data_IF_840448804976
#
_entry.id   IF_840448804976
#
_cell.length_a   1.000
_cell.length_b   1.000
_cell.length_c   1.000
_cell.angle_alpha   90.00
_cell.angle_beta   90.00
_cell.angle_gamma   90.00
#
_symmetry.space_group_name_H-M   'P 1'
#
loop_
_entity.id
_entity.type
_entity.pdbx_description
1 polymer ?
#
# COMPACT_ATOMS: atom_id res chain seq x y z
N UNK A 1 -8.50 20.83 14.55
CA UNK A 1 -8.50 19.40 14.04
C UNK A 1 -6.94 19.41 14.00
N UNK A 2 -6.64 18.55 14.08
CA UNK A 2 -4.91 18.49 13.86
C UNK A 2 -4.56 17.58 12.31
N UNK A 3 -3.66 18.29 11.95
CA UNK A 3 -3.43 17.84 11.00
C UNK A 3 -3.15 16.03 10.57
N UNK A 4 -3.30 15.21 9.81
CA UNK A 4 -2.61 14.00 9.91
C UNK A 4 -1.09 14.02 9.99
N UNK A 5 -0.73 15.13 9.33
CA UNK A 5 0.99 15.12 9.31
C UNK A 5 1.21 15.41 10.68
N UNK A 6 0.51 15.63 11.59
CA UNK A 6 0.94 16.09 12.91
C UNK A 6 1.42 14.80 13.49
N UNK A 7 1.08 13.84 12.96
CA UNK A 7 0.76 12.39 13.34
C UNK A 7 2.24 11.36 12.56
N UNK A 8 2.48 12.33 11.69
CA UNK A 8 3.58 11.13 10.56
C UNK A 8 4.93 11.89 11.15
N UNK A 9 5.89 11.25 11.06
CA UNK A 9 7.13 11.41 11.23
C UNK A 9 7.50 12.67 10.54
N UNK A 10 7.54 13.80 11.06
CA UNK A 10 7.99 14.63 10.81
C UNK A 10 9.48 15.16 10.31
N UNK A 11 10.39 14.76 10.47
CA UNK A 11 11.77 14.84 10.38
C UNK A 11 11.94 15.11 8.88
N UNK A 12 10.97 14.12 8.10
CA UNK A 12 11.03 14.09 6.68
C UNK A 12 10.89 14.93 6.12
N UNK A 13 9.91 16.12 6.13
CA UNK A 13 9.49 17.00 5.94
C UNK A 13 10.50 18.43 5.65
N UNK A 14 11.59 18.49 6.20
CA UNK A 14 12.18 19.29 6.41
C UNK A 14 13.39 19.65 5.35
N UNK A 15 13.77 18.69 5.12
CA UNK A 15 15.29 18.08 4.11
C UNK A 15 14.76 18.31 3.07
N UNK A 16 13.91 18.00 2.26
CA UNK A 16 14.04 18.13 0.48
C UNK A 16 13.69 19.31 0.21
N UNK A 17 15.05 20.31 -0.06
CA UNK A 17 15.84 21.26 -0.34
C UNK A 17 17.20 21.81 -0.71
N UNK A 18 17.64 20.91 -1.82
CA UNK A 18 18.54 21.43 -3.01
C UNK A 18 18.96 20.63 -3.57
N UNK A 19 19.06 20.03 -5.01
CA UNK A 19 19.96 19.27 -5.56
C UNK A 19 21.39 19.38 -5.89
N UNK A 20 22.11 18.71 -5.84
CA UNK A 20 23.39 18.43 -6.47
C UNK A 20 23.49 16.70 -6.95
N UNK A 21 23.97 17.11 -8.78
CA UNK A 21 23.64 15.82 -9.45
C UNK A 21 24.05 14.50 -8.92
N UNK A 22 24.46 14.11 -7.70
CA UNK A 22 24.95 12.43 -7.40
C UNK A 22 24.48 12.22 -6.29
N UNK A 23 23.53 12.92 -5.79
CA UNK A 23 23.26 13.35 -4.62
C UNK A 23 21.59 12.52 -4.25
N UNK A 24 21.27 11.73 -5.18
CA UNK A 24 19.54 11.39 -5.57
C UNK A 24 18.82 10.33 -4.67
N UNK A 25 20.09 9.33 -4.02
CA UNK A 25 19.35 8.30 -2.42
C UNK A 25 19.48 9.10 -0.90
N UNK A 26 20.21 10.20 -1.25
CA UNK A 26 20.79 10.57 0.19
C UNK A 26 19.93 11.62 1.06
N UNK A 27 18.49 11.77 0.18
CA UNK A 27 17.31 13.19 0.58
C UNK A 27 16.21 12.29 1.45
N UNK A 28 16.19 11.17 1.23
CA UNK A 28 15.12 10.70 2.93
C UNK A 28 16.30 10.17 3.51
N UNK A 29 15.98 10.92 4.25
CA UNK A 29 17.16 10.79 5.78
C UNK A 29 16.85 9.49 6.80
N UNK A 30 15.12 8.91 6.12
CA UNK A 30 14.55 7.65 7.29
C UNK A 30 13.98 6.69 6.44
N UNK A 31 14.32 6.82 5.15
CA UNK A 31 13.82 5.55 4.52
C UNK A 31 15.57 4.87 4.12
N UNK A 32 15.10 4.07 4.67
CA UNK A 32 16.37 2.53 4.78
C UNK A 32 16.24 1.66 3.93
N UNK A 33 16.89 1.52 2.98
CA UNK A 33 16.75 0.47 1.78
C UNK A 33 17.42 -1.22 2.45
N UNK A 34 16.26 -1.83 2.04
CA UNK A 34 16.64 -3.15 2.86
C UNK A 34 17.38 -3.88 1.57
N UNK A 35 16.40 -3.87 0.38
CA UNK A 35 17.08 -4.61 -1.02
C UNK A 35 16.48 -3.63 -2.13
N UNK A 36 17.19 -3.95 -3.41
CA UNK A 36 16.73 -3.11 -4.02
C UNK A 36 14.63 -3.08 -4.78
N UNK A 37 14.98 -1.57 -4.29
CA UNK A 37 13.45 -1.44 -5.11
C UNK A 37 12.66 -1.59 -3.52
N UNK A 38 12.83 -1.56 -2.72
CA UNK A 38 12.22 -2.20 -0.81
C UNK A 38 13.07 -1.70 -0.13
N UNK A 39 12.16 -0.77 0.70
CA UNK A 39 12.62 0.33 1.28
C UNK A 39 11.58 0.41 2.70
N UNK A 40 12.27 0.71 4.28
CA UNK A 40 11.57 0.82 5.23
C UNK A 40 11.91 2.70 5.89
N UNK A 41 10.86 2.86 6.21
CA UNK A 41 10.43 4.22 6.70
C UNK A 41 9.24 4.63 7.83
N UNK A 42 9.62 5.14 8.77
CA UNK A 42 8.94 5.65 9.68
C UNK A 42 7.37 6.43 8.73
N UNK A 43 6.31 6.20 9.03
CA UNK A 43 5.06 6.38 9.18
C UNK A 43 4.80 7.12 9.84
N UNK A 44 3.79 6.55 10.65
CA UNK A 44 3.15 7.15 12.00
C UNK A 44 3.75 6.64 13.55
N UNK A 45 3.40 8.00 13.96
CA UNK A 45 3.84 7.82 15.41
C UNK A 45 2.63 6.53 16.15
N UNK A 46 3.45 6.26 17.21
CA UNK A 46 3.02 4.90 17.80
C UNK A 46 1.75 5.57 18.74
N UNK A 47 1.52 6.64 19.24
CA UNK A 47 0.25 7.10 19.68
C UNK A 47 -0.90 7.43 18.61
N UNK A 48 -0.51 7.37 17.45
CA UNK A 48 -1.69 7.62 16.07
C UNK A 48 -2.11 6.04 15.65
N UNK A 49 -0.85 4.95 15.95
CA UNK A 49 -1.29 3.92 15.23
C UNK A 49 -2.30 3.31 16.65
N UNK A 50 -1.92 3.44 18.48
CA UNK A 50 -3.26 3.50 18.86
C UNK A 50 -4.65 3.97 18.35
N UNK A 51 -4.83 5.08 18.10
CA UNK A 51 -5.50 5.59 17.68
C UNK A 51 -6.40 5.54 16.80
N UNK A 52 -5.93 4.55 15.42
CA UNK A 52 -6.57 4.54 14.48
C UNK A 52 -7.14 2.32 14.69
N UNK A 53 -6.56 2.28 15.89
CA UNK A 53 -6.37 0.81 16.20
C UNK A 53 -7.59 0.86 16.90
N UNK A 54 -8.05 1.52 18.08
CA UNK A 54 -9.09 1.61 18.84
C UNK A 54 -10.14 2.02 17.44
N UNK A 55 -10.34 3.16 16.62
CA UNK A 55 -11.08 3.58 15.90
C UNK A 55 -11.73 2.07 14.57
N UNK A 56 -10.59 1.40 14.34
CA UNK A 56 -10.60 -0.05 13.80
C UNK A 56 -11.09 -1.17 14.30
N UNK A 57 -10.84 -0.82 15.78
CA UNK A 57 -11.52 -2.42 16.36
C UNK A 57 -13.30 -1.84 16.62
N UNK A 58 -13.29 -0.76 16.72
CA UNK A 58 -15.33 -0.08 16.90
C UNK A 58 -15.57 -0.41 15.51
N UNK A 59 -14.95 -0.06 14.53
CA UNK A 59 -15.65 -0.71 13.14
C UNK A 59 -16.01 -1.97 13.09
N UNK A 60 -14.90 -2.14 13.33
CA UNK A 60 -14.90 -4.39 13.29
C UNK A 60 -16.19 -4.61 14.17
N UNK A 61 -16.58 -4.02 15.54
CA UNK A 61 -17.72 -5.08 16.84
C UNK A 61 -18.78 -4.24 15.99
N UNK A 62 -18.83 -3.00 15.27
CA UNK A 62 -19.89 -2.66 14.57
C UNK A 62 -20.91 -3.46 13.89
N UNK A 63 -22.30 -3.34 13.53
CA UNK A 63 -22.67 -4.10 12.42
C UNK A 63 -23.18 -3.35 11.32
N UNK A 64 -22.12 -2.50 10.78
CA UNK A 64 -21.68 -1.63 9.79
C UNK A 64 -21.23 -2.91 8.42
N UNK A 65 -22.17 -2.65 7.67
CA UNK A 65 -21.31 -3.63 6.53
C UNK A 65 -20.07 -3.29 6.27
N UNK A 66 -19.01 -4.46 6.00
CA UNK A 66 -17.64 -4.67 6.03
C UNK A 66 -17.11 -5.50 4.60
N UNK A 67 -17.30 -4.31 3.47
CA UNK A 67 -16.67 -4.88 2.38
C UNK A 67 -14.80 -6.04 2.36
N UNK A 68 -14.69 -6.78 1.65
CA UNK A 68 -13.33 -7.90 1.71
C UNK A 68 -12.33 -6.78 1.74
N UNK A 69 -11.11 -6.64 2.23
CA UNK A 69 -10.15 -5.97 1.53
C UNK A 69 -9.64 -6.32 0.50
N UNK A 70 -9.34 -7.37 0.19
CA UNK A 70 -8.96 -8.27 -1.33
C UNK A 70 -9.63 -9.85 -1.46
N UNK A 71 -9.15 -10.27 -2.24
CA UNK A 71 -9.61 -11.97 -2.80
C UNK A 71 -8.42 -12.74 -2.12
N UNK A 72 -7.69 -12.36 -1.58
CA UNK A 72 -6.66 -12.87 -0.44
C UNK A 72 -6.74 -12.77 0.95
N UNK A 73 -6.85 -12.06 1.61
CA UNK A 73 -7.15 -11.83 2.61
C UNK A 73 -8.58 -12.38 3.61
N UNK A 74 -9.23 -12.98 4.72
CA UNK A 74 -10.34 -12.97 5.50
C UNK A 74 -10.81 -12.22 6.36
N UNK A 75 -9.87 -11.24 6.61
CA UNK A 75 -10.04 -10.50 7.81
C UNK A 75 -9.13 -8.75 7.60
N UNK A 76 -9.94 -7.79 7.06
CA UNK A 76 -9.55 -6.05 7.25
C UNK A 76 -10.92 -5.14 6.77
N UNK A 77 -10.52 -4.11 6.99
CA UNK A 77 -11.67 -3.14 6.44
C UNK A 77 -11.20 -2.30 5.37
N UNK A 78 -11.72 -1.99 4.88
CA UNK A 78 -11.68 -1.25 3.14
C UNK A 78 -11.73 0.40 4.02
N UNK A 79 -10.58 1.49 3.96
CA UNK A 79 -11.00 2.01 4.49
C UNK A 79 -11.76 3.44 4.20
N UNK A 80 -11.66 3.43 2.23
CA UNK A 80 -12.64 3.80 2.01
C UNK A 80 -14.26 4.36 2.49
N UNK A 81 -14.73 3.13 2.50
CA UNK A 81 -16.37 3.06 3.15
C UNK A 81 -16.28 3.51 4.01
N UNK A 82 -15.34 3.98 5.36
CA UNK A 82 -15.70 4.50 6.74
C UNK A 82 -14.82 5.98 6.58
N UNK A 83 -15.03 6.62 5.16
CA UNK A 83 -14.39 8.09 5.00
C UNK A 83 -12.76 8.29 5.87
N UNK A 84 -12.05 7.05 6.01
CA UNK A 84 -10.56 7.68 5.95
C UNK A 84 -10.07 8.20 4.97
N UNK A 85 -10.67 8.65 3.67
CA UNK A 85 -9.86 9.10 2.43
C UNK A 85 -9.83 10.20 2.35
N UNK A 86 -10.79 11.04 2.35
CA UNK A 86 -10.64 12.88 2.62
C UNK A 86 -9.35 13.29 3.66
N UNK A 87 -9.61 12.49 5.03
CA UNK A 87 -8.60 13.61 5.86
C UNK A 87 -7.20 12.43 6.28
N UNK A 88 -7.46 11.37 6.38
CA UNK A 88 -5.75 10.24 6.23
C UNK A 88 -5.21 10.32 4.94
N UNK A 89 -6.61 9.46 4.23
CA UNK A 89 -5.18 8.67 3.06
C UNK A 89 -4.63 9.65 2.24
N UNK A 90 -5.82 10.67 1.96
CA UNK A 90 -5.49 11.89 0.79
C UNK A 90 -4.24 12.75 1.38
N UNK A 91 -4.25 13.35 2.10
CA UNK A 91 -2.95 14.24 2.81
C UNK A 91 -1.88 13.05 2.82
N UNK A 92 -2.12 11.91 3.56
CA UNK A 92 -1.08 10.94 3.56
C UNK A 92 -0.03 10.86 1.97
N UNK A 93 -1.20 10.37 1.65
CA UNK A 93 -0.65 10.28 -0.48
C UNK A 93 0.09 11.37 -0.66
N UNK A 94 -0.39 12.43 -0.57
CA UNK A 94 -0.11 13.68 -1.64
C UNK A 94 0.80 14.46 -1.10
N UNK A 95 0.97 14.72 0.34
CA UNK A 95 2.00 15.43 1.27
C UNK A 95 2.99 14.65 1.84
N UNK A 96 2.71 13.39 2.13
CA UNK A 96 3.91 12.88 2.84
C UNK A 96 4.37 11.21 1.71
N UNK A 97 3.77 10.85 1.14
CA UNK A 97 4.23 10.05 0.17
C UNK A 97 4.70 10.60 -1.19
N UNK A 98 3.63 10.79 -1.79
CA UNK A 98 4.59 11.65 -3.20
C UNK A 98 5.89 11.91 -3.32
N UNK A 99 6.65 13.13 -2.29
CA UNK A 99 8.23 13.23 -2.37
C UNK A 99 8.99 12.36 -2.53
N UNK A 100 8.34 10.87 -1.68
CA UNK A 100 9.34 10.02 -1.07
C UNK A 100 9.12 9.05 -2.31
N UNK A 101 8.27 8.82 -3.27
CA UNK A 101 7.97 7.92 -4.04
C UNK A 101 8.46 8.26 -5.07
N UNK A 102 8.21 9.98 -5.81
CA UNK A 102 8.83 10.43 -6.73
C UNK A 102 10.50 10.08 -6.71
N UNK A 103 10.86 10.24 -5.99
CA UNK A 103 12.50 10.12 -5.88
C UNK A 103 13.14 8.81 -5.90
N UNK A 104 12.04 7.38 -5.29
CA UNK A 104 12.14 6.37 -4.84
C UNK A 104 11.88 5.15 -6.06
N UNK A 105 11.01 5.94 -6.97
CA UNK A 105 10.62 4.85 -7.83
C UNK A 105 10.17 5.97 -8.99
N UNK A 106 11.00 6.46 -9.31
CA UNK A 106 10.81 7.58 -10.65
C UNK A 106 10.46 6.63 -11.77
N UNK A 107 10.99 5.58 -12.37
CA UNK A 107 10.39 4.58 -13.42
C UNK A 107 9.69 3.75 -13.74
N UNK A 108 8.85 3.55 -12.04
CA UNK A 108 7.78 3.03 -11.62
C UNK A 108 6.49 3.22 -11.77
N UNK A 109 6.10 4.87 -12.30
CA UNK A 109 4.98 5.38 -11.61
C UNK A 109 4.77 6.12 -10.42
N UNK A 110 5.67 6.33 -9.77
CA UNK A 110 6.01 6.79 -8.17
C UNK A 110 6.23 8.27 -8.33
N UNK A 111 6.17 8.86 -9.54
CA UNK A 111 6.21 10.34 -9.71
C UNK A 111 4.63 10.70 -9.72
N UNK A 112 3.45 9.97 -10.21
CA UNK A 112 2.15 10.18 -10.16
C UNK A 112 1.17 9.40 -9.59
N UNK A 113 0.84 8.81 -8.35
CA UNK A 113 -0.21 7.99 -7.48
C UNK A 113 -1.00 8.59 -7.07
N UNK A 114 -2.17 8.76 -8.22
CA UNK A 114 -3.50 9.31 -7.86
C UNK A 114 -4.80 8.41 -7.56
N UNK A 115 -4.19 7.17 -7.97
CA UNK A 115 -5.64 5.97 -7.54
C UNK A 115 -4.82 4.81 -6.47
N UNK A 116 -5.47 5.57 -5.10
CA UNK A 116 -5.24 5.04 -3.77
C UNK A 116 -6.22 3.70 -4.03
N UNK A 117 -6.08 2.30 -3.24
CA UNK A 117 -7.02 1.02 -2.84
C UNK A 117 -6.62 1.03 -1.71
N UNK A 118 -6.66 1.71 -0.04
CA UNK A 118 -6.58 1.29 1.53
C UNK A 118 -7.40 0.41 1.83
N UNK A 119 -6.32 -0.43 2.26
CA UNK A 119 -7.13 -1.33 3.12
C UNK A 119 -6.57 -1.55 4.53
N UNK A 120 -6.96 -2.22 5.89
CA UNK A 120 -6.12 -3.18 6.80
C UNK A 120 -6.63 -4.48 6.51
N UNK A 121 -5.56 -5.20 6.99
CA UNK A 121 -5.11 -6.56 7.17
C UNK A 121 -4.95 -7.24 8.60
N UNK A 122 -5.62 -7.48 9.50
CA UNK A 122 -5.76 -8.22 11.11
C UNK A 122 -5.18 -9.40 10.95
N UNK A 123 -3.90 -10.11 11.83
CA UNK A 123 -3.17 -11.13 12.06
C UNK A 123 -3.55 -11.45 13.39
N UNK A 124 -3.89 -12.72 13.92
CA UNK A 124 -3.64 -13.58 14.85
C UNK A 124 -4.90 -14.20 15.40
N UNK A 125 -5.34 -15.15 16.30
CA UNK A 125 -6.53 -15.78 16.62
C UNK A 125 -7.61 -15.07 15.75
N UNK A 126 -8.98 -16.22 15.39
CA UNK A 126 -9.67 -15.97 14.74
C UNK A 126 -9.47 -14.92 13.28
N UNK A 127 -8.23 -14.52 12.77
CA UNK A 127 -8.30 -14.18 11.69
C UNK A 127 -7.38 -14.64 11.00
N UNK A 128 -6.36 -14.36 9.77
CA UNK A 128 -5.56 -14.40 9.18
C UNK A 128 -4.17 -14.75 9.88
N UNK A 129 -3.77 -15.75 9.40
CA UNK A 129 -1.88 -16.13 10.12
C UNK A 129 -0.97 -15.77 9.29
N UNK A 130 -1.29 -16.00 7.94
CA UNK A 130 0.03 -16.14 7.25
C UNK A 130 -0.65 -15.25 5.87
N UNK A 131 0.24 -14.99 4.46
CA UNK A 131 -0.20 -15.04 3.31
C UNK A 131 0.65 -15.57 2.41
N UNK A 132 -0.01 -16.22 1.23
CA UNK A 132 1.18 -17.10 0.31
C UNK A 132 1.49 -16.00 -0.67
N UNK A 133 2.70 -16.67 -1.00
CA UNK A 133 3.29 -15.74 -2.17
C UNK A 133 2.54 -15.49 -3.71
N UNK A 134 2.59 -13.73 -3.28
CA UNK A 134 2.13 -12.93 -4.45
C UNK A 134 2.57 -11.50 -4.66
N UNK A 135 2.04 -10.98 -5.72
CA UNK A 135 2.34 -9.92 -5.87
C UNK A 135 0.89 -8.55 -5.74
N UNK A 136 0.96 -7.15 -5.99
CA UNK A 136 0.19 -6.51 -5.85
C UNK A 136 -0.42 -5.55 -6.81
N UNK A 137 -1.54 -5.25 -6.86
CA UNK A 137 -2.45 -4.62 -8.21
C UNK A 137 -2.26 -3.35 -7.86
N UNK A 138 -0.79 -2.78 -7.86
CA UNK A 138 -0.14 -1.99 -7.14
C UNK A 138 1.39 -1.21 -8.28
N UNK A 139 1.16 -0.08 -8.61
CA UNK A 139 2.55 0.59 -9.15
C UNK A 139 3.83 0.65 -7.54
N UNK A 140 3.68 1.16 -6.66
CA UNK A 140 3.71 1.09 -5.34
C UNK A 140 3.28 0.69 -4.41
N UNK A 141 2.89 -0.07 -3.71
CA UNK A 141 2.79 -0.48 -2.34
C UNK A 141 3.32 -0.21 -0.97
N UNK A 142 2.66 1.03 -0.27
CA UNK A 142 3.09 0.62 1.44
C UNK A 142 2.03 -0.19 2.32
N UNK A 143 2.86 -1.31 2.99
CA UNK A 143 2.43 -1.67 3.82
C UNK A 143 2.92 -1.06 5.30
N UNK A 144 2.12 -0.42 6.28
CA UNK A 144 2.40 0.07 7.27
C UNK A 144 2.27 -1.08 8.53
N UNK A 145 2.65 -1.42 9.39
CA UNK A 145 2.53 -2.25 10.98
C UNK A 145 2.35 -1.25 11.40
N UNK A 146 0.61 -1.27 11.97
CA UNK A 146 0.08 -0.55 12.85
C UNK A 146 0.49 -1.30 14.18
N UNK A 147 0.21 -2.32 14.21
CA UNK A 147 0.39 -3.49 15.34
C UNK A 147 -0.12 -3.17 16.57
N UNK A 148 -0.68 -4.17 17.69
CA UNK A 148 -0.91 -4.57 18.89
C UNK A 148 0.54 -4.55 19.52
N UNK A 149 0.59 -4.07 20.51
CA UNK A 149 1.13 -4.26 21.80
C UNK A 149 1.98 -5.77 21.60
N UNK A 150 3.37 -6.24 21.66
CA UNK A 150 3.79 -7.64 22.05
C UNK A 150 3.50 -8.28 20.98
N UNK A 151 3.03 -7.93 20.17
CA UNK A 151 3.29 -9.10 18.59
C UNK A 151 4.80 -9.76 18.22
N UNK A 152 4.68 -10.71 17.76
CA UNK A 152 6.51 -11.51 17.53
C UNK A 152 6.12 -12.16 15.76
N UNK A 153 6.95 -12.28 15.47
CA UNK A 153 6.70 -12.60 13.89
C UNK A 153 6.29 -12.18 12.82
N UNK A 154 5.73 -13.04 12.06
CA UNK A 154 5.06 -12.44 10.75
C UNK A 154 5.98 -11.56 9.54
N UNK A 155 7.17 -11.24 9.77
CA UNK A 155 7.80 -11.35 8.29
C UNK A 155 7.15 -11.02 6.86
N UNK A 156 7.19 -10.12 6.15
CA UNK A 156 7.17 -10.59 4.50
C UNK A 156 8.67 -10.85 3.96
N UNK A 157 8.22 -11.65 3.72
CA UNK A 157 9.45 -12.50 2.50
C UNK A 157 9.45 -11.95 1.38
N UNK A 158 10.16 -11.52 0.45
CA UNK A 158 10.78 -10.84 -0.73
C UNK A 158 11.06 -11.33 -1.63
N UNK A 159 10.61 -12.14 -2.26
CA UNK A 159 11.56 -13.03 -3.87
C UNK A 159 11.93 -11.75 -5.09
N UNK A 160 11.78 -11.93 -6.01
CA UNK A 160 12.17 -11.50 -7.41
C UNK A 160 11.23 -10.88 -7.43
N UNK A 161 10.88 -9.90 -8.64
CA UNK A 161 10.22 -9.61 -9.48
C UNK A 161 9.18 -10.40 -10.30
N UNK A 162 7.89 -9.97 -10.73
CA UNK A 162 7.24 -10.94 -11.08
C UNK A 162 7.76 -10.72 -12.71
N UNK A 163 8.77 -10.60 -13.24
CA UNK A 163 8.69 -10.11 -14.63
C UNK A 163 10.29 -11.30 -14.96
N UNK A 164 10.77 -11.31 -13.60
CA UNK A 164 11.91 -12.12 -14.00
C UNK A 164 11.73 -13.68 -13.56
N UNK A 165 10.21 -14.03 -12.74
CA UNK A 165 10.22 -15.53 -13.14
C UNK A 165 10.20 -16.63 -14.43
N UNK A 166 10.72 -16.10 -15.29
CA UNK A 166 10.99 -17.06 -16.31
C UNK A 166 12.07 -17.92 -16.32
N UNK A 167 12.69 -17.69 -14.97
CA UNK A 167 13.78 -18.81 -14.02
C UNK A 167 12.69 -19.16 -12.61
N UNK A 168 12.63 -20.79 -12.87
CA UNK A 168 11.71 -21.45 -11.81
C UNK A 168 12.42 -21.14 -9.96
N UNK A 169 12.57 -19.88 -10.06
CA UNK A 169 12.88 -19.89 -8.41
C UNK A 169 12.92 -18.42 -8.37
N UNK A 170 11.27 -18.03 -7.70
CA UNK A 170 11.33 -16.54 -7.54
C UNK A 170 11.34 -16.74 -5.97
N UNK A 171 11.82 -17.15 -4.84
CA UNK A 171 12.89 -16.88 -3.70
C UNK A 171 14.19 -17.37 -3.39
N UNK A 172 14.73 -17.80 -4.79
CA UNK A 172 16.46 -18.15 -4.45
C UNK A 172 17.33 -17.60 -3.72
N UNK A 173 17.19 -16.49 -3.01
CA UNK A 173 17.68 -15.39 -1.62
C UNK A 173 16.68 -14.73 -0.68
N UNK A 174 15.54 -15.23 -0.33
CA UNK A 174 14.73 -14.39 0.46
C UNK A 174 15.35 -13.11 1.41
N UNK A 175 14.49 -11.98 1.33
CA UNK A 175 14.57 -10.45 2.04
C UNK A 175 13.58 -10.90 2.72
N UNK A 176 13.96 -11.50 3.73
CA UNK A 176 13.03 -11.16 5.25
C UNK A 176 13.01 -9.31 5.98
N UNK A 177 11.86 -8.88 5.94
CA UNK A 177 11.08 -7.47 6.40
C UNK A 177 10.80 -7.60 7.34
N UNK A 178 11.73 -7.38 8.98
CA UNK A 178 10.87 -7.08 10.02
C UNK A 178 9.63 -5.97 10.07
N UNK A 179 8.30 -6.40 10.36
CA UNK A 179 7.50 -5.11 10.97
C UNK A 179 7.73 -4.53 12.37
N UNK A 180 7.31 -3.10 12.02
CA UNK A 180 7.54 -2.18 13.37
C UNK A 180 6.59 -1.52 13.25
N UNK A 181 5.55 -1.11 14.64
CA UNK A 181 4.60 -1.02 14.83
C UNK A 181 5.26 1.21 14.29
N UNK A 182 4.07 1.68 13.49
CA UNK A 182 4.35 3.00 13.17
C UNK A 182 5.47 3.01 11.72
N UNK A 183 5.97 1.69 11.34
CA UNK A 183 7.02 1.83 10.08
C UNK A 183 6.24 1.11 9.26
N UNK A 184 6.45 2.03 8.09
CA UNK A 184 6.04 1.06 6.74
C UNK A 184 7.06 0.88 5.44
N UNK A 185 6.64 0.16 5.00
CA UNK A 185 7.63 -1.11 4.19
C UNK A 185 6.83 -0.50 2.72
N UNK A 186 7.59 0.10 2.08
CA UNK A 186 7.78 0.84 0.56
C UNK A 186 7.91 -0.53 -0.83
N UNK A 187 7.18 -0.96 -1.57
CA UNK A 187 7.92 -1.81 -2.79
C UNK A 187 7.18 -1.59 -4.00
N UNK A 188 8.21 -2.09 -5.00
CA UNK A 188 6.86 -2.16 -6.02
C UNK A 188 5.87 -2.78 -6.07
N UNK A 189 4.77 -3.04 -6.52
CA UNK A 189 3.23 -4.08 -6.65
C UNK A 189 4.30 -5.56 -7.41
N UNK A 190 4.69 -5.06 -8.54
CA UNK A 190 5.49 -6.69 -9.03
C UNK A 190 6.74 -7.46 -8.03
N UNK A 191 6.97 -6.69 -7.18
CA UNK A 191 7.64 -7.55 -6.20
C UNK A 191 7.18 -8.92 -5.51
N UNK A 192 7.49 -9.84 -5.68
CA UNK A 192 7.01 -10.83 -5.59
C UNK A 192 7.25 -11.31 -3.76
N UNK A 193 6.04 -11.43 -3.24
CA UNK A 193 6.44 -11.28 -1.44
C UNK A 193 5.17 -12.19 -1.21
N UNK A 194 5.52 -13.19 0.27
CA UNK A 194 4.75 -13.34 1.26
C UNK A 194 4.74 -12.84 2.49
N UNK A 195 3.47 -12.95 3.73
CA UNK A 195 3.64 -12.80 4.83
C UNK A 195 3.82 -14.18 5.92
N UNK A 196 4.66 -14.52 6.46
CA UNK A 196 4.98 -15.04 7.65
C UNK A 196 3.83 -15.52 8.30
N UNK A 197 3.87 -16.76 9.23
CA UNK A 197 3.17 -16.82 9.92
C UNK A 197 3.50 -15.96 11.25
N UNK A 198 2.65 -14.93 12.03
CA UNK A 198 2.65 -14.85 13.24
C UNK A 198 2.73 -16.04 14.42
N UNK A 199 4.02 -15.31 15.28
CA UNK A 199 4.17 -16.13 16.24
C UNK A 199 4.04 -15.73 17.75
N UNK A 200 3.63 -15.02 18.00
CA UNK A 200 2.32 -14.53 19.02
C UNK A 200 1.93 -13.26 18.76
N UNK A 201 0.39 -12.93 19.63
CA UNK A 201 0.04 -11.45 19.36
C UNK A 201 -1.25 -11.39 18.32
N UNK A 202 -1.51 -10.32 18.20
CA UNK A 202 -2.43 -10.08 17.03
C UNK A 202 -1.71 -8.40 16.22
N UNK A 203 -1.78 -8.49 14.92
CA UNK A 203 -0.79 -7.21 14.20
C UNK A 203 -2.12 -6.77 13.14
N UNK A 204 -2.15 -5.76 13.68
CA UNK A 204 -2.95 -4.91 12.20
C UNK A 204 -2.14 -4.01 11.21
N UNK A 205 -2.20 -4.50 9.98
CA UNK A 205 -1.17 -3.64 9.22
C UNK A 205 -2.25 -2.67 8.31
N UNK A 206 -2.07 -1.31 7.99
CA UNK A 206 -2.23 -0.90 7.17
C UNK A 206 -1.59 -0.79 5.65
N UNK A 207 -2.44 -1.48 4.56
CA UNK A 207 -2.20 -1.58 3.53
C UNK A 207 -2.56 -0.66 2.00
N UNK A 208 -1.80 0.27 1.30
CA UNK A 208 -2.16 1.17 0.33
C UNK A 208 -1.30 0.87 -1.03
N UNK A 209 -2.36 0.63 -1.68
CA UNK A 209 -2.00 -0.36 -2.98
C UNK A 209 -1.83 1.46 -3.92
N UNK A 210 -1.51 1.55 -3.94
CA UNK A 210 -0.76 3.10 -5.28
C UNK A 210 -0.97 2.80 -6.59
N UNK A 211 -1.90 3.68 -7.16
CA UNK A 211 -1.62 3.24 -8.65
C UNK A 211 -1.29 4.83 -9.45
N UNK A 212 -0.69 4.71 -10.70
CA UNK A 212 -0.86 5.98 -11.29
C UNK A 212 -1.91 5.64 -12.45
N UNK A 213 -3.03 6.64 -12.98
CA UNK A 213 -3.62 6.48 -13.47
C UNK A 213 -2.85 7.03 -15.04
N UNK A 214 -1.75 7.50 -15.16
CA UNK A 214 -0.69 7.61 -16.51
C UNK A 214 -0.21 5.99 -16.61
N UNK A 215 -0.53 5.46 -16.20
CA UNK A 215 0.29 4.18 -16.63
C UNK A 215 -0.85 2.88 -16.52
N UNK A 216 -1.38 2.69 -15.19
CA UNK A 216 -2.50 2.14 -15.25
C UNK A 216 -3.81 1.77 -16.17
N UNK A 217 -3.77 2.86 -17.01
CA UNK A 217 -4.95 3.06 -17.77
C UNK A 217 -4.45 2.32 -19.10
N UNK A 218 -3.17 2.42 -18.93
CA UNK A 218 -2.90 1.53 -20.45
C UNK A 218 -2.46 0.23 -20.56
N UNK A 219 -1.48 -0.58 -19.18
CA UNK A 219 -1.10 -1.65 -18.74
C UNK A 219 -1.95 -1.85 -17.47
N UNK A 220 -2.34 -3.16 -17.28
CA UNK A 220 -2.47 -3.61 -16.13
C UNK A 220 -1.00 -4.18 -15.58
N UNK A 221 -1.18 -3.60 -14.25
CA UNK A 221 0.17 -3.43 -13.79
C UNK A 221 0.40 -5.82 -13.00
N UNK A 222 -0.99 -6.15 -13.44
CA UNK A 222 -1.03 -7.75 -12.72
C UNK A 222 0.12 -8.28 -14.25
N UNK A 223 -0.62 -8.58 -15.35
CA UNK A 223 -0.72 -9.19 -16.86
C UNK A 223 0.32 -8.75 -17.47
N UNK A 224 0.96 -7.21 -17.30
CA UNK A 224 0.88 -6.31 -18.43
C UNK A 224 0.26 -6.35 -19.57
N UNK A 225 -1.17 -6.31 -19.90
CA UNK A 225 -1.86 -6.55 -20.93
C UNK A 225 -2.51 -4.93 -20.66
N UNK A 226 -3.57 -4.60 -21.79
CA UNK A 226 -4.32 -3.70 -21.58
C UNK A 226 -5.58 -4.23 -20.66
N UNK A 227 -6.06 -3.54 -19.47
CA UNK A 227 -6.71 -3.57 -18.31
C UNK A 227 -8.35 -4.26 -19.14
N UNK A 228 -8.83 -4.79 -18.24
CA UNK A 228 -10.72 -5.19 -18.66
C UNK A 228 -11.17 -4.92 -18.09
N UNK A 229 -12.03 -3.58 -17.87
CA UNK A 229 -12.84 -2.97 -16.45
C UNK A 229 -14.23 -3.03 -17.01
N UNK A 230 -14.75 -3.85 -15.66
CA UNK A 230 -16.28 -4.22 -15.15
C UNK A 230 -16.38 -3.11 -14.22
N UNK A 231 -18.33 -2.57 -14.50
CA UNK A 231 -17.95 -1.60 -13.82
C UNK A 231 -18.85 -2.60 -12.23
N UNK A 232 -18.38 -1.92 -10.97
CA UNK A 232 -18.52 -2.33 -9.41
C UNK A 232 -19.50 -1.23 -8.68
N UNK A 233 -20.38 -1.80 -8.11
CA UNK A 233 -21.23 -1.13 -7.07
C UNK A 233 -20.03 -0.61 -5.85
N UNK A 234 -18.90 -1.55 -5.51
CA UNK A 234 -17.89 -1.64 -4.46
C UNK A 234 -16.82 -0.73 -4.70
N UNK A 235 -15.57 -1.05 -4.26
CA UNK A 235 -14.23 0.03 -4.45
C UNK A 235 -13.66 -0.21 -5.65
N UNK A 236 -13.23 0.93 -6.01
CA UNK A 236 -12.39 1.17 -7.44
C UNK A 236 -11.37 0.37 -7.44
N UNK A 237 -10.76 -0.21 -8.70
CA UNK A 237 -9.57 -0.93 -8.50
C UNK A 237 -8.35 0.42 -8.83
N UNK A 238 -9.29 1.26 -9.00
CA UNK A 238 -7.87 2.74 -9.57
C UNK A 238 -7.84 2.86 -10.86
N UNK A 239 -8.67 2.60 -11.77
CA UNK A 239 -8.77 2.97 -13.14
C UNK A 239 -9.38 4.29 -13.62
N UNK A 240 -9.20 5.28 -14.58
CA UNK A 240 -9.57 6.16 -15.20
C UNK A 240 -10.14 6.04 -16.30
N UNK A 241 -11.79 6.49 -17.14
CA UNK A 241 -11.73 6.66 -18.46
C UNK A 241 -11.35 7.66 -18.72
N UNK A 242 -10.87 7.83 -20.20
CA UNK A 242 -10.92 9.02 -20.95
C UNK A 242 -12.15 9.18 -21.65
N UNK A 243 -12.93 10.32 -21.06
CA UNK A 243 -14.17 10.61 -22.17
C UNK A 243 -13.81 10.95 -23.42
N UNK A 244 -14.02 9.84 -24.34
CA UNK A 244 -13.84 11.25 -25.67
C UNK A 244 -14.93 11.94 -26.11
N UNK A 245 -14.61 13.30 -25.70
CA UNK A 245 -15.94 14.53 -26.01
C UNK A 245 -17.03 15.03 -25.71
N UNK A 246 -16.98 14.68 -24.64
CA UNK A 246 -18.40 15.16 -24.07
C UNK A 246 -18.03 15.66 -22.57
N UNK A 247 -18.07 16.99 -22.53
CA UNK A 247 -18.37 17.59 -21.46
C UNK A 247 -19.16 17.68 -20.15
N UNK A 248 -19.55 16.70 -19.92
CA UNK A 248 -21.03 16.30 -18.82
C UNK A 248 -20.07 15.32 -17.93
N UNK A 249 -19.81 16.28 -16.95
CA UNK A 249 -18.91 15.43 -15.38
C UNK A 249 -20.31 14.11 -15.09
N UNK A 250 -20.07 12.95 -15.48
CA UNK A 250 -20.79 11.45 -15.16
C UNK A 250 -20.09 11.47 -13.78
N UNK A 251 -21.10 10.97 -12.91
CA UNK A 251 -20.32 10.79 -11.58
C UNK A 251 -19.18 9.33 -12.29
N UNK A 252 -17.71 9.14 -11.45
CA UNK A 252 -17.05 8.22 -12.10
C UNK A 252 -18.15 7.04 -11.59
N UNK A 253 -18.35 6.13 -12.81
CA UNK A 253 -18.81 4.76 -12.54
C UNK A 253 -17.67 3.95 -11.58
N UNK A 254 -17.39 3.26 -10.50
CA UNK A 254 -16.25 2.50 -10.14
C UNK A 254 -16.21 1.07 -10.73
N UNK A 255 -14.89 0.69 -11.44
CA UNK A 255 -14.29 -0.13 -11.91
C UNK A 255 -13.41 -0.87 -11.43
N UNK A 256 -13.37 -2.25 -11.84
CA UNK A 256 -12.50 -2.88 -11.03
C UNK A 256 -12.08 -4.24 -12.46
N UNK A 257 -10.56 -3.97 -12.32
CA UNK A 257 -9.83 -4.91 -13.32
C UNK A 257 -10.17 -6.32 -13.22
N UNK A 258 -10.50 -7.34 -14.16
CA UNK A 258 -11.25 -8.42 -13.55
C UNK A 258 -9.94 -9.41 -14.60
N UNK A 259 -8.66 -8.87 -13.85
CA UNK A 259 -7.82 -9.34 -14.88
C UNK A 259 -7.15 -11.24 -13.87
N UNK A 260 -7.51 -11.76 -14.63
CA UNK A 260 -7.35 -13.56 -14.01
C UNK A 260 -5.80 -13.81 -13.93
N UNK A 261 -4.82 -12.78 -14.00
CA UNK A 261 -3.26 -13.13 -13.60
C UNK A 261 -3.20 -13.27 -12.20
N UNK A 262 -3.74 -14.34 -11.86
CA UNK A 262 -3.07 -15.21 -10.29
C UNK A 262 -3.69 -16.91 -10.20
#
# INVERSE_FOLDING_TARGET
MNDILDFCDQRKLKEVSKPKETSRYKEVNCAIMKGEGLFRLPVFTKQFCHLLLDELDAIEKSDCPKGRPNSMNKSGILLNEYGFDTYLLGPLRQQYLAPVTSLLFPNSGGICLDLPKAFTVTYGSGHDLDLSCHFDNSEVTLNVALGYDGFSGGHLVFGRMKDELASQDSLKTPLHVEHRTGWGVLHRGGHMHSAEKLLGGKRCNLIMWMRSSAVGNVTCPMCNQPPQLLPTPGADDGFTIQDQGTQITVPRQREVDVCHAL
#
